data_IF_983689464276
#
_entry.id   IF_983689464276
#
_cell.length_a   1.000
_cell.length_b   1.000
_cell.length_c   1.000
_cell.angle_alpha   90.00
_cell.angle_beta   90.00
_cell.angle_gamma   90.00
#
_symmetry.space_group_name_H-M   'P 1'
#
loop_
_entity.id
_entity.type
_entity.pdbx_description
1 polymer ?
#
# COMPACT_ATOMS: atom_id res chain seq x y z
N UNK A 1 -2.12 6.47 5.19
CA UNK A 1 -2.03 5.08 4.43
C UNK A 1 -1.66 4.02 6.13
N UNK A 2 -0.48 4.30 5.74
CA UNK A 2 0.95 4.11 6.99
C UNK A 2 0.21 3.83 8.36
N UNK A 3 -0.28 5.35 8.92
CA UNK A 3 -0.66 5.18 10.29
C UNK A 3 -2.00 4.47 10.35
N UNK A 4 -3.05 4.41 9.43
CA UNK A 4 -4.25 3.93 8.99
C UNK A 4 -3.83 2.65 9.85
N UNK A 5 -3.60 1.09 9.01
CA UNK A 5 -2.64 0.32 8.79
C UNK A 5 -2.06 -0.05 10.23
N UNK A 6 -0.91 0.42 10.51
CA UNK A 6 -0.11 0.51 12.06
C UNK A 6 -1.52 0.55 13.08
N UNK A 7 -2.57 1.05 12.76
CA UNK A 7 -3.73 1.27 14.13
C UNK A 7 -4.37 0.42 13.68
N UNK A 8 -4.77 -0.55 12.88
CA UNK A 8 -5.64 -1.43 11.83
C UNK A 8 -4.60 -2.76 13.14
N UNK A 9 -3.38 -2.57 12.39
CA UNK A 9 -2.31 -3.86 12.87
C UNK A 9 -2.30 -3.99 14.63
N UNK A 10 -2.35 -2.59 15.33
CA UNK A 10 -2.04 -2.43 16.69
C UNK A 10 -3.19 -3.17 17.22
N UNK A 11 -4.57 -2.43 16.79
CA UNK A 11 -5.75 -3.16 17.45
C UNK A 11 -6.37 -4.20 17.49
N UNK A 12 -5.26 -5.18 16.44
CA UNK A 12 -6.02 -6.32 16.08
C UNK A 12 -5.41 -7.33 16.87
N UNK A 13 -4.36 -7.10 17.12
CA UNK A 13 -3.08 -7.56 18.24
C UNK A 13 -2.94 -7.86 19.36
N UNK A 14 -3.90 -6.74 19.85
CA UNK A 14 -4.30 -6.32 21.37
C UNK A 14 -6.01 -6.69 21.68
N UNK A 15 -6.08 -7.76 20.66
CA UNK A 15 -7.88 -8.17 20.68
C UNK A 15 -8.92 -7.63 21.19
N UNK A 16 -8.44 -5.94 20.69
CA UNK A 16 -9.09 -4.91 20.98
C UNK A 16 -10.64 -5.29 19.58
N UNK A 17 -11.70 -5.49 19.77
CA UNK A 17 -12.98 -5.64 19.46
C UNK A 17 -12.42 -5.58 17.85
N UNK A 18 -11.98 -6.80 17.19
CA UNK A 18 -10.97 -7.71 15.85
C UNK A 18 -11.60 -6.55 14.71
N UNK A 19 -12.99 -7.42 14.57
CA UNK A 19 -14.07 -7.37 13.89
C UNK A 19 -14.11 -6.03 13.24
N UNK A 20 -14.71 -4.98 14.51
CA UNK A 20 -14.87 -3.40 14.03
C UNK A 20 -13.44 -2.55 13.90
N UNK A 21 -12.66 -3.40 14.23
CA UNK A 21 -11.32 -2.54 14.03
C UNK A 21 -11.29 -2.92 12.75
N UNK A 22 -10.87 -4.08 12.06
CA UNK A 22 -11.03 -4.26 10.34
C UNK A 22 -12.19 -3.28 9.83
N UNK A 23 -13.16 -4.12 10.02
CA UNK A 23 -14.09 -3.12 9.26
C UNK A 23 -14.19 -1.67 9.07
N UNK A 24 -13.97 -0.65 10.43
CA UNK A 24 -13.78 0.79 10.03
C UNK A 24 -12.23 1.31 9.66
N UNK A 25 -11.84 0.52 9.71
CA UNK A 25 -10.33 0.25 9.34
C UNK A 25 -9.94 0.23 8.03
N UNK A 26 -10.54 -0.70 7.67
CA UNK A 26 -10.66 -0.72 6.09
C UNK A 26 -11.70 0.47 5.37
N UNK A 27 -12.15 0.73 5.92
CA UNK A 27 -13.46 2.09 5.38
C UNK A 27 -12.37 3.33 5.19
N UNK A 28 -11.61 3.31 6.09
CA UNK A 28 -11.00 4.55 6.57
C UNK A 28 -9.75 4.39 5.44
N UNK A 29 -9.16 3.24 5.29
CA UNK A 29 -7.90 3.39 4.62
C UNK A 29 -8.19 3.09 3.28
N UNK A 30 -9.63 2.30 2.93
CA UNK A 30 -10.44 2.39 1.38
C UNK A 30 -10.30 3.95 0.64
N UNK A 31 -10.75 4.76 1.85
CA UNK A 31 -11.09 6.21 1.46
C UNK A 31 -9.85 6.63 1.02
N UNK A 32 -8.86 6.88 1.73
CA UNK A 32 -7.51 7.19 1.64
C UNK A 32 -6.90 7.37 0.59
N UNK A 33 -7.37 5.30 0.28
CA UNK A 33 -6.38 4.84 -0.90
C UNK A 33 -7.00 5.24 -2.34
N UNK A 34 -8.42 5.83 -2.32
CA UNK A 34 -8.77 6.32 -3.65
C UNK A 34 -7.93 7.35 -3.85
N UNK A 35 -7.77 8.35 -2.60
CA UNK A 35 -7.39 9.51 -3.38
C UNK A 35 -6.03 9.32 -3.95
N UNK A 36 -5.23 8.62 -2.90
CA UNK A 36 -3.60 8.42 -3.31
C UNK A 36 -3.19 7.66 -4.91
N UNK A 37 -4.96 6.63 -4.93
CA UNK A 37 -4.38 5.80 -6.11
C UNK A 37 -4.50 6.56 -7.27
N UNK A 38 -5.86 8.09 -6.89
CA UNK A 38 -5.98 8.57 -8.22
C UNK A 38 -5.17 9.93 -8.68
N UNK A 39 -4.09 10.45 -7.63
CA UNK A 39 -2.79 11.47 -7.45
C UNK A 39 -1.80 10.50 -8.48
N UNK A 40 -1.14 9.28 -8.15
CA UNK A 40 -0.39 8.49 -8.77
C UNK A 40 -0.29 8.36 -10.20
N UNK A 41 -1.78 7.98 -10.46
CA UNK A 41 -1.71 7.78 -11.92
C UNK A 41 -1.99 8.95 -12.72
N UNK A 42 -2.91 9.84 -12.04
CA UNK A 42 -2.27 11.60 -12.86
C UNK A 42 -0.98 11.69 -12.74
N UNK A 43 -0.39 11.95 -11.82
CA UNK A 43 0.91 12.32 -11.46
C UNK A 43 2.01 11.14 -13.10
N UNK A 44 2.15 10.38 -13.33
CA UNK A 44 2.97 9.01 -13.88
C UNK A 44 2.29 9.72 -15.27
N UNK A 45 1.17 10.17 -15.76
CA UNK A 45 0.50 10.63 -17.23
C UNK A 45 0.90 12.27 -17.22
N UNK A 46 1.05 12.66 -16.33
CA UNK A 46 1.78 14.26 -15.91
C UNK A 46 3.59 14.25 -16.46
N UNK A 47 3.70 13.57 -15.52
CA UNK A 47 5.30 13.33 -15.88
C UNK A 47 5.95 12.79 -17.13
N UNK A 48 5.16 11.89 -17.92
CA UNK A 48 5.41 11.45 -18.99
C UNK A 48 5.73 12.09 -19.98
N UNK A 49 7.10 12.79 -20.38
CA UNK A 49 7.23 13.62 -21.61
C UNK A 49 7.52 12.77 -22.74
N UNK A 50 6.74 13.18 -24.05
CA UNK A 50 6.97 12.59 -25.17
C UNK A 50 8.03 11.42 -25.66
N UNK A 51 7.95 10.59 -26.53
CA UNK A 51 8.61 9.64 -27.41
C UNK A 51 8.85 8.30 -26.12
N UNK A 52 8.71 8.38 -24.64
CA UNK A 52 8.92 7.47 -23.82
C UNK A 52 7.85 6.82 -23.07
N UNK A 53 6.58 7.44 -23.06
CA UNK A 53 5.24 7.47 -22.11
C UNK A 53 4.83 6.21 -22.12
N UNK A 54 5.13 4.79 -23.54
CA UNK A 54 4.47 3.60 -23.55
C UNK A 54 5.26 2.87 -22.53
N UNK A 55 6.82 3.26 -22.54
CA UNK A 55 7.29 2.50 -21.61
C UNK A 55 7.46 2.77 -20.51
N UNK A 56 7.58 4.20 -19.86
CA UNK A 56 6.83 4.46 -18.87
C UNK A 56 6.42 4.08 -17.71
N UNK A 57 5.08 4.23 -18.24
CA UNK A 57 3.42 3.65 -18.39
C UNK A 57 3.98 1.96 -18.11
N UNK A 58 4.34 1.47 -19.29
CA UNK A 58 4.76 -0.01 -19.05
C UNK A 58 5.28 -0.82 -18.06
N UNK A 59 6.72 0.11 -17.33
CA UNK A 59 6.94 0.17 -16.31
C UNK A 59 6.17 -0.08 -14.84
N UNK A 60 5.22 1.09 -14.81
CA UNK A 60 4.33 1.40 -13.88
C UNK A 60 3.64 -0.06 -13.42
N UNK A 61 2.50 -0.09 -14.40
CA UNK A 61 2.16 -1.15 -14.69
C UNK A 61 2.76 -2.78 -14.55
N UNK A 62 3.65 -3.01 -14.71
CA UNK A 62 4.58 -4.22 -14.77
C UNK A 62 5.10 -4.25 -12.84
N UNK A 63 5.23 -3.21 -12.36
CA UNK A 63 5.62 -2.83 -10.83
C UNK A 63 4.46 -2.87 -9.97
N UNK A 64 3.32 -2.76 -10.31
CA UNK A 64 2.12 -2.47 -9.71
C UNK A 64 1.51 -4.40 -9.76
N UNK A 65 1.65 -4.81 -10.96
CA UNK A 65 0.86 -6.14 -10.86
C UNK A 65 1.66 -7.19 -10.24
N UNK A 66 3.20 -6.73 -10.17
CA UNK A 66 4.56 -7.34 -9.41
C UNK A 66 3.96 -7.43 -8.09
N UNK A 67 3.71 -6.30 -7.26
CA UNK A 67 3.67 -5.84 -6.10
C UNK A 67 2.01 -6.43 -5.61
N UNK A 68 1.10 -6.49 -6.23
CA UNK A 68 0.04 -7.74 -5.90
C UNK A 68 0.07 -9.54 -6.46
N UNK A 69 0.96 -9.54 -6.90
CA UNK A 69 1.11 -10.79 -7.02
C UNK A 69 2.09 -11.22 -5.93
N UNK A 70 3.10 -10.48 -5.38
CA UNK A 70 4.29 -10.97 -4.19
C UNK A 70 3.50 -10.56 -3.08
N UNK A 71 2.49 -9.79 -2.80
CA UNK A 71 1.73 -9.22 -2.03
C UNK A 71 0.83 -9.94 -1.12
N UNK A 72 0.04 -11.09 -3.04
CA UNK A 72 -1.32 -11.94 -2.42
C UNK A 72 -0.59 -13.29 -1.72
N UNK A 73 0.69 -13.40 -2.41
CA UNK A 73 1.34 -14.72 -2.34
C UNK A 73 2.07 -14.68 -0.54
N UNK A 74 2.61 -14.20 -0.58
CA UNK A 74 3.63 -13.30 0.54
C UNK A 74 2.10 -13.47 1.90
N UNK A 75 1.15 -12.80 1.83
CA UNK A 75 0.54 -12.98 2.88
C UNK A 75 -0.37 -13.80 2.66
N UNK A 76 -0.69 -14.50 1.81
CA UNK A 76 -1.67 -15.99 1.99
C UNK A 76 -0.35 -16.96 3.20
N UNK A 77 1.12 -16.95 2.57
CA UNK A 77 1.91 -17.98 3.64
C UNK A 77 2.10 -17.41 4.64
N UNK A 78 1.92 -16.08 4.99
CA UNK A 78 2.22 -15.31 6.91
C UNK A 78 1.39 -15.73 7.27
N UNK A 79 -0.28 -15.78 6.81
CA UNK A 79 -1.47 -15.77 7.02
C UNK A 79 -1.50 -17.40 7.77
N UNK A 80 -1.09 -18.13 7.00
CA UNK A 80 -1.10 -19.62 7.58
C UNK A 80 -0.15 -19.64 8.66
N UNK A 81 1.35 -19.45 8.77
CA UNK A 81 2.22 -19.64 9.67
C UNK A 81 2.09 -18.68 10.91
N UNK A 82 1.57 -17.54 11.15
CA UNK A 82 1.31 -16.29 11.85
C UNK A 82 0.12 -16.11 12.32
N UNK A 83 -0.92 -16.38 10.74
CA UNK A 83 -2.25 -15.07 11.63
C UNK A 83 -2.40 -14.15 10.84
N UNK A 84 -3.41 -13.04 11.10
CA UNK A 84 -3.96 -11.84 10.39
C UNK A 84 -3.20 -11.09 10.71
N UNK A 85 -2.97 -11.03 12.10
CA UNK A 85 -1.81 -9.90 13.07
C UNK A 85 -0.81 -9.41 12.09
N UNK A 86 -0.17 -10.42 11.97
CA UNK A 86 1.31 -11.16 11.30
C UNK A 86 1.25 -9.91 10.00
N UNK A 87 0.12 -10.54 8.68
CA UNK A 87 -0.25 -9.81 7.19
C UNK A 87 -0.31 -8.43 7.65
N UNK A 88 -1.14 -8.10 8.77
CA UNK A 88 -1.28 -6.23 8.78
C UNK A 88 0.41 -5.93 9.12
N UNK A 89 0.67 -6.27 10.15
CA UNK A 89 2.58 -5.94 10.56
C UNK A 89 3.08 -5.69 9.39
N UNK A 90 3.26 -7.01 8.69
CA UNK A 90 3.91 -6.53 7.15
C UNK A 90 3.44 -5.51 6.36
N UNK A 91 2.58 -5.94 6.14
CA UNK A 91 1.49 -4.55 5.20
C UNK A 91 1.90 -3.47 5.67
N UNK A 92 2.21 -2.73 6.55
CA UNK A 92 2.69 -1.76 7.82
C UNK A 92 3.90 -1.61 7.32
N UNK A 93 4.85 -2.26 7.42
CA UNK A 93 6.06 -2.54 7.26
C UNK A 93 6.57 -1.87 5.64
N UNK A 94 5.74 -2.61 4.39
CA UNK A 94 5.60 -2.10 3.39
C UNK A 94 5.77 -0.71 3.17
N UNK A 95 4.37 -0.19 3.55
CA UNK A 95 3.58 1.17 3.87
C UNK A 95 4.54 2.24 4.36
N UNK A 96 5.24 2.02 5.41
CA UNK A 96 6.41 2.42 6.09
C UNK A 96 7.62 2.67 5.19
N UNK A 97 8.06 1.45 4.49
CA UNK A 97 9.44 2.12 3.35
C UNK A 97 9.09 2.48 2.60
N UNK A 98 7.88 2.70 1.55
CA UNK A 98 7.02 3.18 0.89
C UNK A 98 7.35 4.35 1.24
N UNK A 99 6.30 5.11 2.08
CA UNK A 99 6.89 6.40 3.11
C UNK A 99 8.16 7.12 2.89
N UNK A 100 8.82 6.08 3.32
CA UNK A 100 10.69 6.64 3.60
C UNK A 100 11.09 7.20 2.05
N UNK A 101 10.43 6.46 1.81
CA UNK A 101 11.23 6.05 0.10
C UNK A 101 10.90 7.72 -0.87
N UNK A 102 8.95 7.87 -0.33
CA UNK A 102 8.64 8.75 -1.05
C UNK A 102 8.56 10.17 -0.31
N UNK A 103 9.21 10.44 0.60
CA UNK A 103 9.43 11.35 1.71
C UNK A 103 11.05 11.81 0.90
N UNK A 104 11.91 10.54 0.50
CA UNK A 104 13.31 11.42 -0.37
C UNK A 104 13.18 11.64 -1.35
N UNK A 105 12.05 11.54 -2.19
CA UNK A 105 12.18 11.61 -3.62
C UNK A 105 12.75 13.04 -3.85
N UNK A 106 13.06 13.32 -4.89
CA UNK A 106 13.59 14.90 -4.94
C UNK A 106 11.89 15.79 -5.48
N UNK A 107 11.70 16.39 -4.86
CA UNK A 107 10.21 17.49 -5.55
C UNK A 107 11.41 17.83 -7.07
N UNK A 108 9.95 17.30 -7.56
CA UNK A 108 9.85 18.02 -8.95
C UNK A 108 9.51 19.90 -9.19
N UNK A 109 11.32 20.28 -9.39
CA UNK A 109 10.86 21.41 -9.47
C UNK A 109 10.56 22.15 -10.56
#
# INVERSE_FOLDING_TARGET
MTVVTGAIAYGVQIEWQPELVIVVGLLIFGAIFAVNSSLHSYLIVSYAKGDGVSMDVGFYYMANAMGRLIGTVLSGWIFQVAGLAACLWVSFAFLLLTTIISIKLPKAA
#
